data_IF_522200966492
#
_entry.id   IF_522200966492
#
_cell.length_a   1.000
_cell.length_b   1.000
_cell.length_c   1.000
_cell.angle_alpha   90.00
_cell.angle_beta   90.00
_cell.angle_gamma   90.00
#
_symmetry.space_group_name_H-M   'P 1'
#
loop_
_entity.id
_entity.type
_entity.pdbx_description
1 polymer ?
#
# COMPACT_ATOMS: atom_id res chain seq x y z
N UNK A 1 -25.89 -22.56 -11.89
CA UNK A 1 -25.49 -22.01 -12.88
C UNK A 1 -23.96 -21.92 -12.94
N UNK A 2 -23.16 -22.24 -13.97
CA UNK A 2 -22.15 -22.26 -14.41
C UNK A 2 -20.89 -20.94 -14.38
N UNK A 3 -20.25 -20.72 -13.46
CA UNK A 3 -19.12 -19.23 -13.41
C UNK A 3 -18.68 -19.24 -14.89
N UNK A 4 -18.20 -17.88 -15.21
CA UNK A 4 -18.14 -17.51 -16.63
C UNK A 4 -16.30 -18.16 -16.55
N UNK A 5 -16.12 -18.36 -15.50
CA UNK A 5 -14.58 -18.84 -15.81
C UNK A 5 -14.50 -20.49 -16.09
N UNK A 6 -15.55 -21.11 -15.19
CA UNK A 6 -15.64 -22.32 -15.70
C UNK A 6 -15.96 -22.57 -17.31
N UNK A 7 -16.94 -21.74 -17.77
CA UNK A 7 -17.39 -22.18 -19.45
C UNK A 7 -16.39 -21.63 -20.10
N UNK A 8 -15.14 -20.91 -19.83
CA UNK A 8 -13.92 -20.69 -20.54
C UNK A 8 -12.96 -21.45 -20.58
N UNK A 9 -13.25 -22.17 -19.42
CA UNK A 9 -12.32 -23.25 -19.10
C UNK A 9 -12.69 -24.68 -20.39
N UNK A 10 -13.99 -25.09 -19.86
CA UNK A 10 -14.23 -26.46 -20.65
C UNK A 10 -14.32 -25.80 -22.25
N UNK A 11 -14.82 -24.81 -22.42
CA UNK A 11 -14.74 -24.34 -24.39
C UNK A 11 -13.39 -24.35 -24.46
N UNK A 12 -12.43 -24.11 -24.01
CA UNK A 12 -10.78 -23.63 -24.37
C UNK A 12 -10.38 -24.68 -23.71
N UNK A 13 -10.33 -26.15 -23.66
CA UNK A 13 -9.53 -26.85 -23.03
C UNK A 13 -8.39 -27.78 -23.51
N UNK A 14 -8.28 -27.58 -25.33
CA UNK A 14 -7.28 -27.75 -25.50
C UNK A 14 -6.04 -26.65 -26.07
N UNK A 15 -6.46 -25.48 -25.38
CA UNK A 15 -5.86 -24.12 -25.66
C UNK A 15 -5.07 -23.47 -24.56
N UNK A 16 -5.61 -23.86 -23.44
CA UNK A 16 -4.91 -23.13 -21.97
C UNK A 16 -4.46 -24.40 -21.47
N UNK A 17 -3.12 -23.89 -21.05
CA UNK A 17 -1.86 -24.64 -20.53
C UNK A 17 -2.30 -25.02 -19.31
N UNK A 18 -2.73 -24.17 -18.22
CA UNK A 18 -2.74 -24.21 -17.06
C UNK A 18 -3.68 -23.11 -16.80
N UNK A 19 -4.24 -23.31 -15.64
CA UNK A 19 -5.39 -22.39 -14.81
C UNK A 19 -4.45 -22.39 -13.22
N UNK A 20 -4.47 -21.08 -12.27
CA UNK A 20 -4.23 -21.12 -11.40
C UNK A 20 -5.55 -19.94 -10.21
N UNK A 21 -5.71 -20.23 -9.22
CA UNK A 21 -6.05 -19.47 -8.55
C UNK A 21 -5.37 -18.73 -7.37
N UNK A 22 -5.18 -17.87 -7.23
CA UNK A 22 -4.53 -17.10 -5.85
C UNK A 22 -5.61 -16.83 -5.39
N UNK A 23 -5.71 -17.42 -3.86
CA UNK A 23 -6.26 -17.39 -3.14
C UNK A 23 -6.56 -16.01 -2.53
N UNK A 24 -7.93 -15.48 -2.01
CA UNK A 24 -8.36 -14.13 -1.60
C UNK A 24 -7.47 -14.17 -0.21
N UNK A 25 -6.93 -12.84 -0.22
CA UNK A 25 -5.57 -12.35 1.36
C UNK A 25 -6.69 -11.46 1.85
N UNK A 26 -7.26 -11.66 3.34
CA UNK A 26 -7.75 -11.07 4.14
C UNK A 26 -7.27 -9.08 4.18
N UNK A 27 -7.94 -8.38 4.45
CA UNK A 27 -7.09 -6.74 4.64
C UNK A 27 -6.76 -6.73 5.78
N UNK A 28 -5.10 -6.28 5.98
CA UNK A 28 -4.42 -5.68 7.49
C UNK A 28 -4.52 -4.82 7.29
N UNK A 29 -5.43 -4.24 8.66
CA UNK A 29 -4.92 -2.37 8.83
C UNK A 29 -4.12 -2.45 9.89
N UNK A 30 -3.46 -1.36 9.41
CA UNK A 30 -2.64 -0.39 11.02
C UNK A 30 -3.51 0.80 11.31
N UNK A 31 -2.58 1.64 11.76
CA UNK A 31 -3.27 2.87 12.46
C UNK A 31 -2.51 4.14 11.93
N UNK A 32 -2.90 5.14 12.01
CA UNK A 32 -1.93 6.16 11.43
C UNK A 32 -1.31 6.63 13.02
N UNK A 33 -0.39 7.14 12.79
CA UNK A 33 0.65 7.21 13.46
C UNK A 33 -0.02 8.87 14.69
N UNK A 34 0.42 8.87 16.07
CA UNK A 34 -0.28 10.24 16.10
C UNK A 34 1.03 11.02 16.35
N UNK A 35 1.66 11.05 15.62
CA UNK A 35 3.22 12.34 14.97
C UNK A 35 2.21 13.13 13.86
N UNK A 36 1.54 12.49 13.23
CA UNK A 36 0.65 13.02 11.94
C UNK A 36 -0.76 13.96 12.42
N UNK A 37 -0.14 15.00 11.95
CA UNK A 37 -0.82 16.14 11.76
C UNK A 37 -2.33 16.39 12.26
N UNK A 38 -3.30 16.62 13.13
CA UNK A 38 -4.42 16.46 13.23
C UNK A 38 -5.62 16.68 12.20
N UNK A 39 -5.36 18.20 11.50
CA UNK A 39 -5.93 18.49 9.92
C UNK A 39 -5.76 16.99 8.76
N UNK A 40 -5.13 16.23 8.65
CA UNK A 40 -4.14 15.52 7.74
C UNK A 40 -5.37 14.23 8.22
N UNK A 41 -4.64 13.96 9.79
CA UNK A 41 -5.58 12.48 10.44
C UNK A 41 -7.47 12.88 9.91
N UNK A 42 -8.32 13.90 10.54
CA UNK A 42 -9.30 14.14 10.53
C UNK A 42 -10.02 14.41 8.91
N UNK A 43 -9.08 15.09 7.82
CA UNK A 43 -9.38 14.95 6.36
C UNK A 43 -9.21 13.28 6.22
N UNK A 44 -8.42 12.83 6.26
CA UNK A 44 -8.06 11.10 5.86
C UNK A 44 -9.85 10.34 6.45
N UNK A 45 -9.59 10.91 7.59
CA UNK A 45 -10.98 10.22 8.29
C UNK A 45 -12.62 10.52 7.44
N UNK A 46 -12.48 11.74 6.55
CA UNK A 46 -13.69 12.41 6.03
C UNK A 46 -14.00 11.23 5.00
N UNK A 47 -12.51 11.25 4.18
CA UNK A 47 -12.45 10.52 3.25
C UNK A 47 -12.77 8.67 3.23
N UNK A 48 -13.02 7.97 4.84
CA UNK A 48 -13.52 7.32 4.62
C UNK A 48 -12.30 6.52 4.54
N UNK A 49 -11.04 7.07 4.72
CA UNK A 49 -9.75 6.48 5.05
C UNK A 49 -9.03 6.36 6.39
N UNK A 50 -9.90 6.10 7.57
CA UNK A 50 -10.31 6.11 9.00
C UNK A 50 -8.87 4.99 9.30
N UNK A 51 -9.09 4.11 8.63
CA UNK A 51 -7.74 2.85 9.15
C UNK A 51 -6.57 2.64 7.61
N UNK A 52 -5.89 3.03 7.86
CA UNK A 52 -4.46 2.68 6.33
C UNK A 52 -4.28 0.93 6.44
N UNK A 53 -4.00 0.64 5.53
CA UNK A 53 -3.60 -0.65 5.16
C UNK A 53 -2.47 -0.28 6.00
N UNK A 54 -1.97 -1.90 6.46
CA UNK A 54 -0.94 -2.12 7.22
C UNK A 54 0.36 -1.50 6.45
N UNK A 55 0.65 -1.53 5.32
CA UNK A 55 1.94 -1.55 4.70
C UNK A 55 2.17 0.21 4.50
N UNK A 56 0.94 0.99 4.39
CA UNK A 56 1.06 2.32 3.98
C UNK A 56 1.02 3.02 5.21
N UNK A 57 0.54 2.38 6.79
CA UNK A 57 1.19 3.24 7.78
C UNK A 57 2.40 2.76 8.32
N UNK A 58 2.70 1.59 8.04
CA UNK A 58 4.57 1.12 8.21
C UNK A 58 5.31 1.96 7.26
N UNK A 59 4.76 1.80 5.77
CA UNK A 59 5.66 2.85 4.52
C UNK A 59 5.87 4.82 5.37
N UNK A 60 4.14 5.12 6.13
CA UNK A 60 4.70 6.50 5.94
C UNK A 60 5.27 6.53 7.88
N UNK A 61 5.07 5.81 8.41
CA UNK A 61 6.16 5.86 10.04
C UNK A 61 6.94 5.36 9.83
N UNK A 62 7.61 5.05 8.51
CA UNK A 62 9.06 4.92 8.47
C UNK A 62 9.92 6.09 7.46
N UNK A 63 8.91 6.59 6.73
CA UNK A 63 9.27 7.90 6.51
C UNK A 63 9.50 9.31 7.20
N UNK A 64 8.21 9.06 8.25
CA UNK A 64 8.55 9.79 9.69
C UNK A 64 9.57 9.86 10.70
N UNK A 65 10.43 8.29 10.80
CA UNK A 65 11.11 7.89 11.30
C UNK A 65 12.70 8.44 10.28
N UNK A 66 12.59 8.96 9.14
CA UNK A 66 13.37 9.98 8.42
C UNK A 66 14.77 8.88 7.61
N UNK A 67 13.88 7.67 7.30
CA UNK A 67 14.22 6.24 6.30
C UNK A 67 13.84 6.09 5.02
N UNK A 68 14.55 6.44 4.15
CA UNK A 68 14.57 5.93 2.64
C UNK A 68 13.23 4.70 2.40
N UNK A 69 11.99 4.49 1.62
CA UNK A 69 11.06 3.95 1.49
C UNK A 69 11.28 3.44 0.44
N UNK A 70 11.12 2.31 -0.20
CA UNK A 70 10.37 1.70 -1.07
C UNK A 70 9.59 0.38 -0.99
N UNK A 71 8.27 0.98 -1.64
CA UNK A 71 6.70 0.11 -1.28
C UNK A 71 7.06 -0.61 -2.67
N UNK A 72 7.26 -1.83 -2.39
CA UNK A 72 6.74 -3.17 -3.60
C UNK A 72 5.59 -3.55 -3.25
N UNK A 73 4.48 -3.09 -4.06
CA UNK A 73 3.17 -3.83 -3.93
C UNK A 73 1.91 -4.10 -5.16
N UNK A 74 1.01 -4.73 -5.14
CA UNK A 74 0.26 -5.22 -6.36
C UNK A 74 -0.36 -3.63 -6.96
N UNK A 75 -0.54 -3.51 -8.56
CA UNK A 75 -1.59 -2.63 -8.30
C UNK A 75 -2.66 -2.64 -7.56
N UNK A 76 -3.50 -1.06 -7.42
CA UNK A 76 -4.88 -1.28 -6.35
C UNK A 76 -4.62 -0.95 -5.01
N UNK A 77 -3.24 -1.68 -4.18
CA UNK A 77 -2.93 -1.32 -3.53
C UNK A 77 -3.14 -0.05 -2.62
N UNK A 78 -2.88 0.73 -3.16
CA UNK A 78 -3.02 2.55 -2.46
C UNK A 78 -1.40 3.17 -2.12
N UNK A 79 -0.55 2.63 -2.76
CA UNK A 79 0.79 2.95 -2.73
C UNK A 79 0.42 4.32 -2.79
N UNK A 80 -0.05 5.29 -3.42
CA UNK A 80 0.26 6.40 -3.96
C UNK A 80 -0.37 7.46 -2.83
N UNK A 81 -1.45 6.62 -2.09
CA UNK A 81 -1.40 7.06 -0.70
C UNK A 81 -0.52 7.65 0.57
N UNK A 82 0.17 6.18 0.64
CA UNK A 82 1.52 6.36 1.30
C UNK A 82 2.65 7.28 1.06
N UNK A 83 3.08 7.33 -0.26
CA UNK A 83 3.57 8.44 -0.59
C UNK A 83 3.44 9.71 -0.55
N UNK A 84 2.18 10.28 -0.56
CA UNK A 84 1.26 11.50 -0.67
C UNK A 84 1.19 11.68 1.37
N UNK A 85 0.98 10.99 2.36
CA UNK A 85 0.78 11.53 3.21
C UNK A 85 1.82 11.98 4.31
N UNK A 86 3.29 11.74 3.97
CA UNK A 86 4.27 13.05 4.80
C UNK A 86 4.02 13.71 4.16
N UNK A 87 4.05 14.02 3.03
CA UNK A 87 3.87 15.31 2.12
C UNK A 87 2.56 16.24 1.95
N UNK A 88 1.51 15.65 2.75
CA UNK A 88 0.43 16.67 2.99
C UNK A 88 0.70 17.07 4.72
N UNK A 89 1.66 16.04 5.39
CA UNK A 89 1.72 16.27 7.46
C UNK A 89 2.52 17.83 6.70
N UNK A 90 3.57 17.52 6.43
CA UNK A 90 4.81 18.82 6.35
C UNK A 90 3.85 20.19 5.53
N UNK A 91 3.29 19.84 4.22
CA UNK A 91 2.86 21.18 4.25
C UNK A 91 1.50 21.47 5.38
N UNK A 92 0.45 20.99 6.41
CA UNK A 92 -0.23 20.99 7.41
C UNK A 92 0.65 21.80 8.49
N UNK A 93 1.58 21.45 8.99
CA UNK A 93 2.55 21.75 9.60
C UNK A 93 2.94 23.41 9.14
N UNK A 94 3.67 23.26 8.04
CA UNK A 94 3.69 24.97 7.53
C UNK A 94 2.79 26.07 7.27
N UNK A 95 1.44 25.42 7.73
CA UNK A 95 -0.05 26.74 7.26
C UNK A 95 -0.12 26.98 9.14
N UNK A 96 -0.11 25.94 9.94
CA UNK A 96 -0.24 25.77 11.04
C UNK A 96 1.15 27.09 11.78
N UNK A 97 2.29 26.83 11.39
CA UNK A 97 3.50 27.63 11.79
C UNK A 97 3.17 29.31 11.74
N UNK A 98 2.67 29.47 10.16
CA UNK A 98 2.40 30.45 10.00
C UNK A 98 1.04 31.56 10.06
N UNK A 99 0.20 30.60 10.98
CA UNK A 99 -0.24 31.14 11.63
C UNK A 99 -1.66 31.86 10.67
N UNK A 100 -1.78 30.13 9.36
CA UNK A 100 -3.09 31.12 8.85
C UNK A 100 -4.07 30.15 8.94
N UNK A 101 -4.80 30.70 9.37
CA UNK A 101 -5.98 29.89 10.03
C UNK A 101 -6.98 29.90 8.81
N UNK A 102 -7.31 28.31 8.51
CA UNK A 102 -7.77 28.00 7.84
C UNK A 102 -9.65 28.41 6.97
N UNK A 103 -9.35 29.04 5.69
CA UNK A 103 -10.46 29.87 5.12
C UNK A 103 -10.30 28.23 3.88
N UNK A 104 -11.89 27.66 3.72
CA UNK A 104 -11.29 26.58 2.88
C UNK A 104 -11.73 27.39 1.77
N UNK A 105 -10.94 27.48 0.69
CA UNK A 105 -10.90 27.68 -0.67
C UNK A 105 -9.76 27.07 -1.54
N UNK A 106 -11.02 26.82 -2.35
CA UNK A 106 -9.55 26.19 -3.61
C UNK A 106 -8.86 26.77 -4.44
N UNK A 107 -7.62 26.79 -5.00
CA UNK A 107 -6.42 27.82 -5.40
C UNK A 107 -5.65 27.23 -5.53
N UNK A 108 -4.64 26.96 -6.48
CA UNK A 108 -4.04 26.55 -7.35
C UNK A 108 -2.42 27.08 -6.85
N UNK A 109 -1.71 26.15 -7.26
CA UNK A 109 -0.06 25.60 -7.72
C UNK A 109 0.85 27.24 -8.03
N UNK A 110 2.12 26.81 -6.81
CA UNK A 110 3.03 27.38 -7.47
C UNK A 110 4.10 27.26 -6.57
N UNK A 111 5.23 26.99 -7.18
CA UNK A 111 6.85 27.27 -6.18
C UNK A 111 7.21 25.71 -5.71
N UNK A 112 8.29 25.41 -6.91
CA UNK A 112 9.46 24.15 -6.76
C UNK A 112 10.63 25.52 -5.93
N UNK A 113 11.08 24.49 -4.69
CA UNK A 113 12.22 25.21 -4.26
C UNK A 113 13.18 24.01 -3.62
N UNK A 114 14.15 24.05 -4.22
CA UNK A 114 15.52 23.37 -4.06
C UNK A 114 15.91 22.23 -2.51
N UNK A 115 16.27 21.34 -2.47
CA UNK A 115 17.06 21.24 -1.40
C UNK A 115 18.15 20.72 -1.59
N UNK A 116 18.64 21.41 0.42
CA UNK A 116 20.01 20.86 0.71
C UNK A 116 20.33 18.80 0.48
N UNK A 117 21.33 18.66 0.09
CA UNK A 117 21.40 16.63 0.71
C UNK A 117 22.10 16.76 1.98
N UNK A 118 22.19 15.73 2.64
CA UNK A 118 22.56 15.52 3.39
C UNK A 118 22.84 13.61 3.61
N UNK A 119 24.13 12.82 3.93
CA UNK A 119 24.82 12.30 4.19
C UNK A 119 23.89 10.49 4.28
N UNK A 120 23.68 9.73 3.45
CA UNK A 120 23.73 8.21 2.93
C UNK A 120 24.20 7.61 4.13
N UNK A 121 24.25 6.72 4.84
CA UNK A 121 24.36 5.26 5.38
C UNK A 121 23.49 4.24 5.66
N UNK A 122 24.05 3.58 4.87
CA UNK A 122 23.21 2.23 4.55
C UNK A 122 23.54 1.21 5.52
N UNK A 123 23.01 1.20 7.04
CA UNK A 123 22.92 0.39 8.02
C UNK A 123 21.71 0.22 8.60
N UNK A 124 20.22 -0.21 7.54
CA UNK A 124 18.71 -0.59 8.31
C UNK A 124 18.18 -1.27 7.24
N UNK A 125 18.32 -1.84 6.02
CA UNK A 125 17.92 -2.50 5.27
C UNK A 125 17.69 -4.15 5.26
N UNK A 126 17.83 -4.40 6.54
CA UNK A 126 17.93 -5.73 6.76
C UNK A 126 17.41 -6.64 7.92
N UNK A 127 16.41 -6.11 8.23
CA UNK A 127 15.28 -6.94 9.01
C UNK A 127 13.78 -6.38 9.14
N UNK A 128 12.51 -6.52 8.14
CA UNK A 128 11.56 -7.05 7.90
C UNK A 128 10.93 -7.71 6.75
N UNK A 129 10.86 -8.99 6.72
CA UNK A 129 9.77 -10.19 6.25
C UNK A 129 9.73 -11.52 7.48
N UNK A 130 8.97 -11.04 8.09
CA UNK A 130 8.73 -12.32 8.82
C UNK A 130 8.34 -13.63 7.37
N UNK A 131 9.13 -14.45 7.67
CA UNK A 131 8.84 -15.73 6.88
C UNK A 131 7.74 -15.97 7.15
N UNK A 132 7.18 -16.49 5.99
CA UNK A 132 5.38 -16.67 5.88
C UNK A 132 6.11 -18.42 5.97
N UNK A 133 4.53 -19.31 7.09
CA UNK A 133 5.07 -20.30 7.12
C UNK A 133 5.09 -21.39 6.01
N UNK A 134 5.66 -22.13 5.41
CA UNK A 134 5.58 -22.94 4.40
C UNK A 134 4.90 -24.46 5.14
N UNK A 135 3.27 -24.41 4.81
CA UNK A 135 2.59 -25.24 4.77
C UNK A 135 2.52 -26.42 3.98
N UNK A 136 2.36 -27.84 4.61
CA UNK A 136 3.10 -28.76 4.02
C UNK A 136 2.10 -29.68 2.11
N UNK A 137 2.93 -29.96 1.56
CA UNK A 137 2.47 -31.34 1.12
C UNK A 137 1.48 -31.16 -0.15
N UNK A 138 2.21 -31.17 -1.37
CA UNK A 138 1.25 -31.83 -3.14
C UNK A 138 0.87 -32.99 -2.49
N UNK A 139 -0.47 -33.38 -3.00
CA UNK A 139 -1.15 -34.34 -3.16
C UNK A 139 -1.10 -34.38 -4.86
N UNK A 140 -0.12 -34.85 -5.63
CA UNK A 140 -0.33 -35.37 -6.97
C UNK A 140 -1.37 -36.53 -7.26
N UNK A 141 -2.52 -35.79 -7.39
CA UNK A 141 -3.43 -37.22 -7.95
C UNK A 141 -3.12 -37.59 -9.72
N UNK A 142 -2.61 -38.66 -9.89
CA UNK A 142 -2.67 -38.48 -11.28
C UNK A 142 -3.83 -39.71 -11.72
N UNK A 143 -4.58 -39.14 -11.94
CA UNK A 143 -5.98 -39.78 -13.33
C UNK A 143 -5.20 -39.98 -14.98
N UNK A 144 -5.35 -41.09 -14.14
CA UNK A 144 -4.18 -42.18 -15.59
C UNK A 144 -5.73 -42.39 -16.34
N UNK A 145 -5.45 -41.94 -17.55
CA UNK A 145 -6.98 -42.77 -18.98
C UNK A 145 -6.88 -44.40 -18.73
N UNK A 146 -7.81 -44.81 -19.42
CA UNK A 146 -8.22 -45.90 -20.09
C UNK A 146 -9.14 -45.81 -20.81
N UNK A 147 -9.48 -46.43 -22.31
CA UNK A 147 -9.96 -46.40 -22.87
C UNK A 147 -11.21 -46.88 -22.97
#
# INVERSE_FOLDING_TARGET
MSSLVQTISQSLNDQITGHFTVPARPACYGQWGEWLSPAVRDALREMGLARPWLHQAQAVDAVAAGNHVVVATGTGSGKSLAAWVPALHLLAQHDADKGLGTTPGVGTAAGLGTTPGVGTTPEAASRFMPEMPSGPGSTTSTSKGRK
#
